data_IF_215602449847
#
_entry.id   IF_215602449847
#
_cell.length_a   1.000
_cell.length_b   1.000
_cell.length_c   1.000
_cell.angle_alpha   90.00
_cell.angle_beta   90.00
_cell.angle_gamma   90.00
#
_symmetry.space_group_name_H-M   'P 1'
#
loop_
_entity.id
_entity.type
_entity.pdbx_description
1 polymer ?
#
# COMPACT_ATOMS: atom_id res chain seq x y z
N UNK A 1 33.77 -6.87 0.53
CA UNK A 1 32.49 -6.93 -0.11
C UNK A 1 31.95 -5.21 0.86
N UNK A 2 31.21 -4.76 0.06
CA UNK A 2 30.23 -3.72 0.10
C UNK A 2 29.00 -4.44 1.06
N UNK A 3 28.91 -3.61 2.02
CA UNK A 3 28.11 -4.02 3.38
C UNK A 3 26.53 -3.17 2.57
N UNK A 4 25.26 -3.79 2.79
CA UNK A 4 24.24 -3.46 2.56
C UNK A 4 23.39 -2.27 3.57
N UNK A 5 23.53 -1.25 2.43
CA UNK A 5 23.15 -0.01 3.22
C UNK A 5 21.75 0.15 4.06
N UNK A 6 21.96 1.75 4.66
CA UNK A 6 20.91 1.76 6.07
C UNK A 6 19.11 1.99 5.11
N UNK A 7 19.15 2.00 4.12
CA UNK A 7 17.74 1.93 3.20
C UNK A 7 16.90 0.91 3.33
N UNK A 8 16.71 0.17 3.86
CA UNK A 8 16.05 -0.99 3.71
C UNK A 8 15.39 -2.09 4.51
N UNK A 9 14.84 -1.70 5.65
CA UNK A 9 14.49 -2.24 6.64
C UNK A 9 13.03 -2.72 6.80
N UNK A 10 13.06 -3.74 7.31
CA UNK A 10 11.42 -4.34 7.24
C UNK A 10 10.04 -3.45 7.80
N UNK A 11 10.79 -2.85 8.92
CA UNK A 11 9.59 -1.30 8.93
C UNK A 11 9.66 -0.45 7.98
N UNK A 12 10.56 0.15 7.34
CA UNK A 12 10.26 0.88 6.23
C UNK A 12 9.66 0.63 4.92
N UNK A 13 9.61 -0.95 4.81
CA UNK A 13 8.62 -1.54 3.67
C UNK A 13 7.29 -1.55 3.98
N UNK A 14 7.06 -1.98 5.15
CA UNK A 14 5.65 -1.91 6.09
C UNK A 14 4.88 -0.11 5.98
N UNK A 15 6.34 0.75 6.46
CA UNK A 15 5.63 2.05 6.50
C UNK A 15 5.12 2.40 5.27
N UNK A 16 6.12 2.03 3.58
CA UNK A 16 6.13 2.46 2.66
C UNK A 16 4.33 1.91 2.11
N UNK A 17 4.27 0.60 2.32
CA UNK A 17 3.36 0.30 2.08
C UNK A 17 1.69 0.66 2.64
N UNK A 18 2.01 1.36 3.90
CA UNK A 18 0.42 1.45 4.33
C UNK A 18 0.37 2.64 3.90
N UNK A 19 1.40 3.62 3.67
CA UNK A 19 1.35 5.22 3.11
C UNK A 19 0.70 5.21 1.63
N UNK A 20 1.64 4.15 0.66
CA UNK A 20 1.01 4.13 -0.29
C UNK A 20 -0.58 3.92 -0.53
N UNK A 21 -0.79 3.06 0.00
CA UNK A 21 -2.80 2.49 0.58
C UNK A 21 -3.49 3.39 0.89
N UNK A 22 -2.87 4.56 1.42
CA UNK A 22 -3.40 5.32 2.39
C UNK A 22 -3.88 6.57 0.97
N UNK A 23 -2.02 7.06 0.52
CA UNK A 23 -2.58 7.70 -0.88
C UNK A 23 -3.44 7.21 -1.95
N UNK A 24 -3.99 6.18 -1.57
CA UNK A 24 -4.46 5.50 -3.36
C UNK A 24 -5.56 6.03 -3.19
N UNK A 25 -6.52 5.55 -1.28
CA UNK A 25 -7.90 5.88 -0.92
C UNK A 25 -8.00 7.31 -1.21
N UNK A 26 -7.52 8.23 -0.35
CA UNK A 26 -7.53 9.56 -0.62
C UNK A 26 -7.19 9.92 -1.95
N UNK A 27 -6.93 9.41 -2.77
CA UNK A 27 -6.81 9.97 -4.52
C UNK A 27 -8.51 9.64 -4.86
N UNK A 28 -8.47 8.21 -4.58
CA UNK A 28 -9.86 7.76 -4.69
C UNK A 28 -11.19 8.47 -4.26
N UNK A 29 -11.24 8.97 -3.04
CA UNK A 29 -12.08 9.64 -2.58
C UNK A 29 -12.50 11.15 -2.71
N UNK A 30 -11.08 11.49 -3.20
CA UNK A 30 -10.97 13.26 -3.80
C UNK A 30 -11.79 13.04 -5.11
N UNK A 31 -11.18 11.68 -6.05
CA UNK A 31 -11.85 11.80 -7.34
C UNK A 31 -13.18 11.76 -7.81
N UNK A 32 -13.43 10.74 -6.71
CA UNK A 32 -15.32 10.53 -6.21
C UNK A 32 -15.84 11.89 -5.92
N UNK A 33 -15.35 12.70 -4.92
CA UNK A 33 -16.25 13.70 -4.57
C UNK A 33 -15.57 14.85 -6.14
N UNK A 34 -15.20 15.04 -6.95
CA UNK A 34 -14.88 15.98 -7.72
C UNK A 34 -15.85 16.10 -8.64
N UNK A 35 -16.09 14.59 -8.92
CA UNK A 35 -17.06 13.60 -9.93
C UNK A 35 -18.49 14.12 -9.27
N UNK A 36 -18.55 13.41 -8.30
CA UNK A 36 -19.75 14.16 -7.48
C UNK A 36 -20.34 15.75 -7.72
N UNK A 37 -19.36 16.33 -7.82
CA UNK A 37 -19.51 18.30 -7.58
C UNK A 37 -19.28 18.77 -9.34
N UNK A 38 -19.54 17.69 -10.24
CA UNK A 38 -20.02 18.32 -11.44
C UNK A 38 -18.01 18.99 -11.81
N UNK A 39 -17.56 18.45 -11.49
CA UNK A 39 -16.03 19.06 -11.91
C UNK A 39 -15.99 18.09 -13.06
N UNK A 40 -14.93 18.31 -14.18
CA UNK A 40 -14.10 17.33 -15.34
C UNK A 40 -13.55 16.35 -14.83
N UNK A 41 -14.10 15.33 -14.03
CA UNK A 41 -13.86 13.94 -14.43
C UNK A 41 -14.95 13.14 -14.56
N UNK A 42 -13.85 11.86 -15.28
CA UNK A 42 -14.94 10.93 -15.79
C UNK A 42 -15.45 10.30 -15.07
N UNK A 43 -16.33 8.97 -15.40
CA UNK A 43 -16.85 8.42 -14.69
C UNK A 43 -15.68 7.13 -14.74
N UNK A 44 -15.19 6.97 -16.09
CA UNK A 44 -14.15 5.14 -16.15
C UNK A 44 -12.93 5.97 -15.19
N UNK A 45 -12.58 7.50 -14.86
CA UNK A 45 -11.57 7.84 -14.18
C UNK A 45 -11.63 8.01 -12.73
N UNK A 46 -12.78 7.78 -11.79
CA UNK A 46 -13.64 7.73 -10.66
C UNK A 46 -13.20 5.68 -10.86
N UNK A 47 -13.19 4.99 -11.47
CA UNK A 47 -13.51 3.65 -11.57
C UNK A 47 -11.91 2.94 -11.17
N UNK A 48 -10.97 3.78 -12.33
CA UNK A 48 -9.91 3.73 -12.35
C UNK A 48 -8.95 3.88 -11.24
N UNK A 49 -9.33 5.14 -10.25
CA UNK A 49 -9.17 5.55 -8.99
C UNK A 49 -9.19 4.44 -8.40
N UNK A 50 -10.55 4.21 -8.17
CA UNK A 50 -10.92 2.90 -7.64
C UNK A 50 -10.43 2.13 -7.43
N UNK A 51 -9.95 1.28 -8.63
CA UNK A 51 -9.56 -0.37 -8.54
C UNK A 51 -8.27 -0.40 -8.18
N UNK A 52 -7.34 0.77 -8.86
CA UNK A 52 -6.00 1.25 -8.44
C UNK A 52 -6.30 1.35 -6.22
N UNK A 53 -7.05 1.56 -6.24
CA UNK A 53 -6.69 1.84 -4.35
C UNK A 53 -7.55 -0.01 -4.09
N UNK A 54 -7.61 -0.04 -4.33
CA UNK A 54 -7.97 -2.10 -4.17
C UNK A 54 -7.09 -2.86 -4.34
N UNK A 55 -6.04 -2.48 -5.41
CA UNK A 55 -4.58 -3.42 -6.12
C UNK A 55 -4.22 -2.94 -5.19
N UNK A 56 -3.87 -1.59 -4.55
CA UNK A 56 -3.00 -1.11 -3.48
C UNK A 56 -3.13 -1.86 -2.24
N UNK A 57 -4.32 -1.95 -1.67
CA UNK A 57 -4.81 -2.57 -0.50
C UNK A 57 -4.85 -4.42 -0.72
N UNK A 58 -4.97 -4.93 -1.52
CA UNK A 58 -4.10 -6.42 -1.63
C UNK A 58 -2.93 -6.75 -1.45
N UNK A 59 -1.95 -5.77 -2.18
CA UNK A 59 -0.49 -6.02 -1.96
C UNK A 59 0.30 -5.11 -0.71
N UNK A 60 -0.63 -4.65 0.04
CA UNK A 60 -0.41 -4.74 1.62
C UNK A 60 -0.68 -5.47 2.30
N UNK A 61 -1.99 -6.45 1.88
CA UNK A 61 -2.21 -7.62 2.68
C UNK A 61 -1.08 -8.52 2.42
N UNK A 62 -0.73 -8.85 1.17
CA UNK A 62 0.24 -9.71 0.92
C UNK A 62 1.97 -9.31 1.84
N UNK A 63 1.94 -7.97 1.96
CA UNK A 63 3.01 -7.57 2.38
C UNK A 63 2.95 -7.84 3.64
N UNK A 64 1.83 -7.59 4.77
CA UNK A 64 1.15 -7.95 6.34
C UNK A 64 1.74 -9.58 6.06
N UNK A 65 1.14 -10.47 5.26
CA UNK A 65 1.20 -11.62 5.63
C UNK A 65 2.75 -12.44 5.29
N UNK A 66 3.70 -11.78 4.69
CA UNK A 66 5.16 -12.34 4.42
C UNK A 66 5.74 -11.52 6.29
N UNK A 67 5.26 -9.95 6.16
CA UNK A 67 5.48 -9.89 7.69
C UNK A 67 5.60 -10.84 9.07
N UNK A 68 4.40 -11.40 9.28
CA UNK A 68 3.96 -12.09 9.94
C UNK A 68 4.58 -13.61 9.80
N UNK A 69 4.78 -13.55 8.75
CA UNK A 69 5.91 -15.39 8.59
C UNK A 69 7.35 -14.95 8.83
N UNK A 70 7.84 -13.82 8.91
CA UNK A 70 9.11 -13.38 9.05
C UNK A 70 9.49 -13.05 10.27
N UNK A 71 8.58 -12.68 11.48
CA UNK A 71 8.29 -12.69 12.51
C UNK A 71 8.15 -14.34 13.58
N UNK A 72 7.71 -15.29 12.66
CA UNK A 72 7.36 -16.26 13.15
C UNK A 72 8.90 -17.24 12.81
N UNK A 73 9.07 -16.91 12.26
CA UNK A 73 10.41 -17.88 11.80
C UNK A 73 11.61 -17.08 12.56
N UNK A 74 11.46 -15.67 12.62
CA UNK A 74 12.92 -15.72 13.58
C UNK A 74 12.61 -16.01 15.24
N UNK A 75 11.19 -16.29 15.39
CA UNK A 75 10.89 -16.86 16.85
C UNK A 75 11.35 -18.04 16.66
N UNK A 76 10.76 -19.07 15.22
CA UNK A 76 11.11 -20.42 15.62
C UNK A 76 12.57 -21.05 15.63
N UNK A 77 13.59 -19.83 15.26
CA UNK A 77 14.97 -20.26 15.20
C UNK A 77 15.33 -20.26 16.08
N UNK A 78 15.34 -19.34 17.22
CA UNK A 78 15.63 -19.02 18.40
C UNK A 78 15.15 -19.84 19.93
N UNK A 79 14.34 -20.36 19.61
CA UNK A 79 13.95 -21.82 20.19
C UNK A 79 14.55 -23.31 19.53
#
# INVERSE_FOLDING_TARGET
>A
MPEPGPGGGFGDVLTRAVNEVSAAADLSGETTRRFLNGEQVELHQVMATAAEAGIALDAMIEIRNKVVEAYRTVIAMQS
#
